data_IF_393440074450
#
_entry.id   IF_393440074450
#
_cell.length_a   1.000
_cell.length_b   1.000
_cell.length_c   1.000
_cell.angle_alpha   90.00
_cell.angle_beta   90.00
_cell.angle_gamma   90.00
#
_symmetry.space_group_name_H-M   'P 1'
#
loop_
_entity.id
_entity.type
_entity.pdbx_description
1 polymer ?
#
# COMPACT_ATOMS: atom_id res chain seq x y z
N UNK A 1 -2.93 -33.69 20.94
CA UNK A 1 -2.06 -31.93 21.31
C UNK A 1 -3.31 -31.05 21.40
N UNK A 2 -3.58 -30.09 22.22
CA UNK A 2 -4.16 -29.05 22.38
C UNK A 2 -3.96 -28.53 21.03
N UNK A 3 -5.29 -28.24 20.50
CA UNK A 3 -5.51 -27.13 19.22
C UNK A 3 -5.11 -25.47 19.43
N UNK A 4 -4.31 -25.18 19.44
CA UNK A 4 -3.57 -23.75 19.78
C UNK A 4 -4.92 -23.02 18.73
N UNK A 5 -5.23 -22.00 19.36
CA UNK A 5 -6.32 -20.90 19.09
C UNK A 5 -6.04 -20.43 17.96
N UNK A 6 -6.62 -20.35 16.69
CA UNK A 6 -6.33 -19.56 15.79
C UNK A 6 -6.22 -18.02 15.73
N UNK A 7 -5.19 -17.48 15.10
CA UNK A 7 -5.07 -16.19 15.56
C UNK A 7 -4.88 -15.50 14.31
N UNK A 8 -6.07 -14.51 13.75
CA UNK A 8 -6.28 -14.22 12.44
C UNK A 8 -6.29 -12.31 12.62
N UNK A 9 -5.90 -11.80 11.63
CA UNK A 9 -5.36 -10.68 10.96
C UNK A 9 -6.21 -10.15 10.22
N UNK A 10 -7.25 -9.29 10.73
CA UNK A 10 -8.23 -7.83 9.74
C UNK A 10 -7.16 -6.36 9.44
N UNK A 11 -6.66 -5.93 9.02
CA UNK A 11 -5.18 -5.03 8.78
C UNK A 11 -6.36 -4.33 7.64
N UNK A 12 -6.20 -3.30 7.88
CA UNK A 12 -6.05 -2.15 7.16
C UNK A 12 -5.39 -1.04 6.66
N UNK A 13 -5.24 -0.77 5.28
CA UNK A 13 -4.28 0.46 5.05
C UNK A 13 -2.62 -0.30 5.17
N UNK A 14 -1.84 1.01 6.10
CA UNK A 14 -0.29 0.40 6.33
C UNK A 14 -0.39 -0.89 7.40
N UNK A 15 -1.34 -0.87 8.50
CA UNK A 15 -1.54 -2.52 8.86
C UNK A 15 -1.49 -4.09 8.42
N UNK A 16 -2.21 -3.80 7.42
CA UNK A 16 -1.18 -5.25 6.26
C UNK A 16 0.04 -4.79 5.93
N UNK A 17 0.84 -3.79 5.61
CA UNK A 17 2.28 -3.90 6.06
C UNK A 17 2.91 -3.92 7.36
N UNK A 18 1.98 -3.66 8.49
CA UNK A 18 3.05 -4.12 9.93
C UNK A 18 2.90 -5.56 9.92
N UNK A 19 1.75 -5.97 9.39
CA UNK A 19 1.28 -7.63 9.33
C UNK A 19 2.43 -8.58 8.72
N UNK A 20 2.76 -7.78 7.55
CA UNK A 20 3.42 -8.54 6.95
C UNK A 20 5.46 -8.16 7.20
N UNK A 21 5.54 -7.06 7.55
CA UNK A 21 6.80 -7.33 8.24
C UNK A 21 6.78 -8.26 9.78
N UNK A 22 5.65 -8.05 10.37
CA UNK A 22 6.07 -9.28 11.47
C UNK A 22 6.66 -10.97 11.27
N UNK A 23 5.95 -11.03 9.72
CA UNK A 23 6.71 -12.11 9.53
C UNK A 23 7.74 -12.74 9.39
N UNK A 24 8.75 -11.46 9.28
CA UNK A 24 9.98 -11.36 9.22
C UNK A 24 10.43 -11.92 10.80
N UNK A 25 9.64 -11.95 11.30
CA UNK A 25 10.24 -12.29 13.57
C UNK A 25 9.89 -13.88 13.50
N UNK A 26 10.54 -14.57 14.36
CA UNK A 26 10.71 -15.48 14.87
C UNK A 26 8.98 -16.07 15.39
N UNK A 27 8.59 -14.83 15.96
CA UNK A 27 6.45 -15.12 16.28
C UNK A 27 5.46 -15.61 15.35
N UNK A 28 6.28 -15.19 13.67
CA UNK A 28 5.50 -15.57 12.68
C UNK A 28 5.04 -17.15 12.24
N UNK A 29 6.32 -18.05 13.39
CA UNK A 29 6.32 -19.25 12.96
C UNK A 29 5.87 -20.03 13.91
N UNK A 30 5.44 -19.43 14.92
CA UNK A 30 4.35 -20.08 16.22
C UNK A 30 3.01 -19.74 15.25
N UNK A 31 2.69 -18.32 14.92
CA UNK A 31 1.24 -18.59 14.63
C UNK A 31 0.91 -18.68 13.56
N UNK A 32 2.00 -18.89 12.92
CA UNK A 32 1.45 -19.60 10.84
C UNK A 32 1.25 -21.33 11.69
N UNK A 33 1.81 -21.97 12.82
CA UNK A 33 1.15 -23.45 13.10
C UNK A 33 -0.34 -23.82 12.98
N UNK A 34 -0.83 -22.55 13.91
CA UNK A 34 -1.98 -22.42 14.64
C UNK A 34 -3.11 -22.85 13.39
N UNK A 35 -3.96 -23.49 13.14
CA UNK A 35 -5.06 -24.14 12.28
C UNK A 35 -5.57 -22.92 12.09
N UNK A 36 -6.08 -21.87 10.60
CA UNK A 36 -7.26 -21.20 10.48
C UNK A 36 -6.50 -19.85 10.87
N UNK A 37 -5.60 -20.06 10.84
CA UNK A 37 -4.51 -18.60 11.05
C UNK A 37 -4.41 -17.49 9.42
N UNK A 38 -5.06 -16.51 9.85
CA UNK A 38 -4.77 -15.78 8.10
C UNK A 38 -4.79 -14.36 8.34
N UNK A 39 -4.34 -13.66 7.41
CA UNK A 39 -3.86 -12.03 7.86
C UNK A 39 -5.58 -11.61 6.60
N UNK A 40 -6.06 -11.54 6.54
CA UNK A 40 -7.21 -10.35 5.49
C UNK A 40 -6.17 -9.00 5.55
N UNK A 41 -6.24 -8.45 4.20
CA UNK A 41 -5.58 -6.60 4.19
C UNK A 41 -6.58 -5.98 3.34
N UNK A 42 -7.38 -5.56 4.37
CA UNK A 42 -7.67 -4.00 3.64
C UNK A 42 -7.40 -2.99 3.09
N UNK A 43 -7.60 -3.13 1.05
CA UNK A 43 -6.60 -1.63 0.99
C UNK A 43 -5.32 -1.53 1.65
N UNK A 44 -4.44 -2.73 1.39
CA UNK A 44 -3.23 -2.50 2.16
C UNK A 44 -2.24 -2.22 0.77
N UNK A 45 -1.56 -1.07 0.81
CA UNK A 45 -0.70 -0.46 -0.37
C UNK A 45 0.65 -1.72 -0.02
N UNK A 46 0.41 -2.79 -0.91
CA UNK A 46 1.49 -3.84 -0.93
C UNK A 46 2.54 -3.61 -1.45
N UNK A 47 2.66 -2.41 -2.54
CA UNK A 47 3.84 -2.27 -3.42
C UNK A 47 4.19 -0.63 -3.36
N UNK A 48 3.28 0.02 -2.14
CA UNK A 48 3.23 1.35 -2.23
C UNK A 48 2.56 2.06 -2.21
N UNK A 49 2.32 3.35 -2.10
CA UNK A 49 1.06 4.31 -3.11
C UNK A 49 1.36 5.74 -2.96
N UNK A 50 1.12 6.53 -4.22
CA UNK A 50 2.15 7.67 -4.32
C UNK A 50 0.89 8.33 -3.78
N UNK A 51 -0.16 8.03 -3.65
CA UNK A 51 -1.21 8.98 -2.43
C UNK A 51 -0.13 9.25 -0.71
N UNK A 52 0.52 8.38 -0.62
CA UNK A 52 1.66 8.94 0.86
C UNK A 52 2.53 9.99 -0.36
N UNK A 53 3.40 10.16 -1.13
CA UNK A 53 3.62 11.01 -1.31
C UNK A 53 3.05 12.00 -2.25
N UNK A 54 1.58 12.00 -2.13
CA UNK A 54 1.34 13.34 -2.33
C UNK A 54 1.30 14.10 -1.10
N UNK A 55 1.04 13.15 0.26
CA UNK A 55 0.63 13.52 1.62
C UNK A 55 2.07 14.08 1.93
N UNK A 56 3.20 13.92 1.96
CA UNK A 56 4.27 14.50 1.90
C UNK A 56 5.00 15.52 1.27
N UNK A 57 3.81 15.90 0.11
CA UNK A 57 4.17 17.44 -0.32
C UNK A 57 3.20 18.33 -0.44
N UNK A 58 2.33 18.04 1.14
CA UNK A 58 1.02 18.44 1.27
C UNK A 58 0.21 18.71 0.06
N UNK A 59 0.30 17.66 -1.15
CA UNK A 59 -0.89 18.00 -2.05
C UNK A 59 -2.06 17.95 -1.62
N UNK A 60 -3.08 18.50 -2.69
CA UNK A 60 -4.45 18.73 -2.14
C UNK A 60 -4.90 16.92 -2.24
N UNK A 61 -6.24 16.54 -1.48
CA UNK A 61 -6.90 15.30 -1.42
C UNK A 61 -6.16 14.07 -0.64
N UNK A 62 -5.25 14.61 -0.81
CA UNK A 62 -3.89 13.64 0.29
C UNK A 62 -3.94 13.82 1.62
N UNK A 63 -4.80 15.29 1.86
CA UNK A 63 -4.93 15.90 3.35
C UNK A 63 -6.24 14.89 4.16
N UNK A 64 -6.91 14.23 3.42
CA UNK A 64 -7.28 13.14 4.04
C UNK A 64 -6.94 12.15 5.01
N UNK A 65 -5.41 11.95 4.61
CA UNK A 65 -4.38 11.30 5.99
C UNK A 65 -3.89 11.75 6.81
N UNK A 66 -3.76 13.36 6.63
CA UNK A 66 -3.60 14.65 7.72
C UNK A 66 -4.74 14.98 8.28
N UNK A 67 -5.65 14.88 7.63
CA UNK A 67 -7.03 15.34 8.18
C UNK A 67 -7.62 13.90 9.63
N UNK A 68 -7.16 12.81 8.94
CA UNK A 68 -7.27 11.55 10.01
C UNK A 68 -6.25 11.81 11.06
N UNK A 69 -5.21 12.57 10.66
CA UNK A 69 -4.20 12.70 12.07
C UNK A 69 -4.56 14.21 12.51
N UNK A 70 -5.12 15.09 11.88
CA UNK A 70 -5.17 16.10 12.95
C UNK A 70 -6.58 16.38 12.84
N UNK A 71 -6.90 16.63 14.29
CA UNK A 71 -8.08 17.19 15.02
C UNK A 71 -8.29 18.28 14.91
N UNK A 72 -8.47 18.78 13.43
CA UNK A 72 -9.49 20.29 13.27
C UNK A 72 -8.98 21.48 13.16
N UNK A 73 -7.68 22.13 13.61
CA UNK A 73 -7.28 23.41 12.82
C UNK A 73 -6.04 23.44 12.12
N UNK A 74 -6.13 23.57 10.46
CA UNK A 74 -5.47 23.29 9.84
C UNK A 74 -5.04 24.88 8.92
N UNK A 75 -5.88 25.75 9.53
CA UNK A 75 -5.94 26.91 8.73
C UNK A 75 -4.65 27.69 9.10
N UNK A 76 -3.42 27.60 10.77
CA UNK A 76 -2.82 28.26 10.63
C UNK A 76 -1.37 27.92 10.70
N UNK A 77 -1.08 26.61 10.82
CA UNK A 77 0.24 26.23 10.47
C UNK A 77 0.62 25.15 9.43
N UNK A 78 0.40 25.45 7.95
CA UNK A 78 0.39 24.20 6.88
C UNK A 78 2.36 23.95 7.30
N UNK A 79 3.01 24.56 7.50
CA UNK A 79 4.67 24.40 7.61
C UNK A 79 4.91 23.59 9.09
N UNK A 80 4.00 23.47 9.85
CA UNK A 80 4.19 22.73 10.99
C UNK A 80 3.48 21.45 11.05
N UNK A 81 1.98 21.45 10.57
CA UNK A 81 1.96 19.95 9.86
C UNK A 81 2.68 19.68 8.93
N UNK A 82 3.09 19.80 7.66
CA UNK A 82 4.20 19.12 6.70
C UNK A 82 5.38 18.77 7.67
N UNK A 83 5.84 19.21 9.06
CA UNK A 83 7.31 18.77 9.32
C UNK A 83 6.65 17.84 10.53
N UNK A 84 5.47 17.43 10.77
CA UNK A 84 4.95 16.75 11.36
C UNK A 84 4.73 15.33 10.87
N UNK A 85 4.00 15.67 9.59
CA UNK A 85 3.75 14.55 8.68
C UNK A 85 5.21 14.16 8.42
N UNK A 86 6.66 14.45 7.67
CA UNK A 86 7.98 14.30 7.72
C UNK A 86 8.27 13.80 8.69
N UNK A 87 7.92 13.51 9.74
CA UNK A 87 8.56 12.89 10.70
C UNK A 87 8.30 11.75 11.11
N UNK A 88 6.93 11.09 10.55
CA UNK A 88 6.61 9.72 10.30
C UNK A 88 7.08 8.81 9.20
N UNK A 89 8.07 8.17 9.70
CA UNK A 89 8.57 7.14 8.98
C UNK A 89 8.18 6.12 7.91
N UNK A 90 6.83 5.91 8.41
CA UNK A 90 6.04 4.40 8.16
C UNK A 90 5.37 5.44 6.87
N UNK A 91 5.03 6.82 6.61
CA UNK A 91 4.58 7.33 5.27
C UNK A 91 5.55 7.37 4.38
N UNK A 92 7.15 7.53 4.86
CA UNK A 92 7.90 7.86 3.53
C UNK A 92 8.64 6.21 3.45
N UNK A 93 8.03 5.44 4.22
CA UNK A 93 8.03 3.58 3.59
C UNK A 93 6.76 3.29 3.25
N UNK A 94 5.60 3.92 3.03
CA UNK A 94 4.56 3.79 2.32
C UNK A 94 4.51 3.83 0.74
N UNK A 95 5.79 5.37 0.14
CA UNK A 95 6.19 5.18 -0.60
C UNK A 95 6.29 3.97 -1.53
N UNK A 96 5.79 3.62 -3.20
CA UNK A 96 6.47 3.34 -3.87
C UNK A 96 7.80 3.11 -3.96
N UNK A 97 8.79 1.84 -3.87
CA UNK A 97 10.11 1.54 -3.99
C UNK A 97 10.75 2.69 -5.25
N UNK A 98 9.72 2.44 -6.76
CA UNK A 98 10.65 3.54 -7.48
C UNK A 98 10.46 4.81 -6.98
N UNK A 99 10.16 5.14 -6.61
CA UNK A 99 10.17 6.65 -5.27
C UNK A 99 10.77 6.98 -5.00
N UNK A 100 11.69 5.52 -4.56
CA UNK A 100 12.47 5.51 -3.08
C UNK A 100 14.12 5.84 -4.33
N UNK A 101 13.85 5.76 -5.30
CA UNK A 101 14.92 5.70 -6.15
C UNK A 101 16.12 7.12 -6.19
N UNK A 102 17.23 6.95 -5.77
CA UNK A 102 18.09 8.52 -5.58
C UNK A 102 17.85 8.87 -6.55
N UNK A 103 17.97 9.17 -7.82
CA UNK A 103 17.39 9.91 -8.68
C UNK A 103 16.14 10.81 -8.64
N UNK A 104 14.74 9.87 -8.61
CA UNK A 104 13.96 10.40 -8.35
C UNK A 104 13.43 10.65 -6.79
N UNK A 105 14.50 10.61 -5.81
CA UNK A 105 14.25 11.29 -4.91
C UNK A 105 14.43 12.73 -4.63
N UNK A 106 15.77 12.61 -5.29
CA UNK A 106 16.46 14.03 -5.93
C UNK A 106 15.45 14.58 -6.04
N UNK A 107 15.17 14.19 -7.37
CA UNK A 107 14.32 15.61 -7.86
C UNK A 107 12.82 15.79 -7.08
N UNK A 108 12.01 14.93 -6.48
CA UNK A 108 11.11 14.91 -5.64
C UNK A 108 11.22 15.44 -4.60
N UNK A 109 11.92 15.93 -3.82
CA UNK A 109 12.52 16.14 -2.66
C UNK A 109 13.48 17.59 -2.99
N UNK A 110 14.63 17.47 -3.56
CA UNK A 110 16.00 18.71 -3.86
C UNK A 110 15.30 20.21 -4.26
N UNK A 111 14.19 19.47 -5.50
CA UNK A 111 14.19 20.22 -6.60
C UNK A 111 12.73 21.23 -5.72
N UNK A 112 12.20 20.92 -4.99
CA UNK A 112 10.60 21.26 -4.14
C UNK A 112 11.04 21.59 -3.27
N UNK A 113 12.04 22.65 -2.49
CA UNK A 113 12.56 22.60 -0.63
C UNK A 113 11.20 23.60 -0.16
N UNK A 114 10.03 23.87 -1.08
CA UNK A 114 9.16 24.44 0.43
C UNK A 114 8.33 23.31 0.96
N UNK A 115 8.90 22.10 0.35
CA UNK A 115 7.91 20.92 1.16
C UNK A 115 8.95 20.33 2.48
N UNK A 116 9.87 20.89 2.25
CA UNK A 116 11.33 20.59 3.28
C UNK A 116 11.85 19.39 3.25
N UNK A 117 13.06 19.59 3.12
CA UNK A 117 13.54 18.32 2.93
C UNK A 117 13.73 17.68 3.56
N UNK A 118 12.95 16.45 3.27
CA UNK A 118 13.55 14.94 3.89
C UNK A 118 14.92 14.66 3.38
N UNK A 119 15.66 14.24 4.67
CA UNK A 119 16.51 13.97 5.05
C UNK A 119 17.33 12.59 4.02
N UNK A 120 18.66 12.23 3.47
CA UNK A 120 18.98 10.93 3.52
C UNK A 120 18.68 10.37 4.20
N UNK A 121 18.63 10.20 5.78
CA UNK A 121 18.73 9.39 6.74
C UNK A 121 17.07 8.76 6.66
N UNK A 122 16.33 9.35 6.26
CA UNK A 122 14.98 9.02 6.16
C UNK A 122 14.63 7.68 4.86
N UNK A 123 15.75 8.35 4.18
CA UNK A 123 15.72 7.26 2.41
C UNK A 123 16.02 5.70 2.97
N UNK A 124 16.74 6.03 3.64
CA UNK A 124 17.60 4.60 4.08
C UNK A 124 16.79 3.32 4.48
N UNK A 125 16.23 3.68 5.78
CA UNK A 125 15.28 2.75 6.81
C UNK A 125 14.07 2.84 5.34
N UNK A 126 13.62 3.43 4.82
CA UNK A 126 12.27 2.82 4.01
C UNK A 126 12.92 1.89 2.84
N UNK A 127 14.00 2.74 2.38
CA UNK A 127 14.40 1.26 1.18
C UNK A 127 14.78 0.01 1.99
N UNK A 128 15.15 -0.54 3.12
CA UNK A 128 15.52 -1.26 4.10
C UNK A 128 14.07 -2.28 4.30
N UNK A 129 13.11 -0.94 4.81
CA UNK A 129 11.67 -1.55 4.95
C UNK A 129 11.04 -2.50 3.69
N UNK A 130 11.03 -1.94 2.61
CA UNK A 130 10.71 -2.87 1.09
C UNK A 130 11.53 -3.75 1.43
N UNK A 131 13.07 -3.88 1.45
CA UNK A 131 13.71 -5.44 1.23
C UNK A 131 13.08 -6.32 2.44
N UNK A 132 12.93 -5.77 3.49
CA UNK A 132 11.99 -6.97 3.95
C UNK A 132 10.91 -7.20 3.94
N UNK A 133 9.86 -6.45 3.09
CA UNK A 133 8.71 -6.95 3.15
C UNK A 133 8.83 -8.28 1.09
N UNK A 134 9.81 -7.56 0.69
CA UNK A 134 10.08 -8.63 -0.41
C UNK A 134 9.54 -10.36 -0.66
N UNK A 135 9.85 -10.79 0.42
CA UNK A 135 9.69 -12.21 0.82
C UNK A 135 8.65 -12.61 1.35
N UNK A 136 7.79 -11.52 1.99
CA UNK A 136 7.25 -11.79 3.17
C UNK A 136 5.73 -11.68 2.54
N UNK A 137 5.49 -12.93 2.06
CA UNK A 137 4.12 -13.04 0.82
C UNK A 137 3.96 -14.53 1.65
N UNK A 138 2.72 -14.64 2.22
CA UNK A 138 2.32 -16.06 2.27
C UNK A 138 0.82 -16.34 1.76
N UNK A 139 0.93 -16.66 0.62
CA UNK A 139 -0.10 -17.47 -0.38
C UNK A 139 -1.16 -18.11 0.56
N UNK A 140 -1.05 -18.78 1.25
CA UNK A 140 -2.05 -19.59 1.91
C UNK A 140 -2.63 -19.43 2.80
N UNK A 141 -2.54 -18.07 3.69
CA UNK A 141 -2.62 -17.41 4.82
C UNK A 141 -3.20 -15.77 4.44
N UNK A 142 -2.55 -14.94 3.73
CA UNK A 142 -2.52 -14.08 2.92
C UNK A 142 -4.19 -14.22 1.97
N UNK A 143 -4.86 -12.76 2.39
CA UNK A 143 -6.29 -12.36 1.71
C UNK A 143 -5.91 -10.68 1.49
N UNK A 144 -6.16 -10.33 0.27
CA UNK A 144 -6.61 -8.63 -0.24
C UNK A 144 -7.69 -8.72 -0.35
N UNK A 145 -8.03 -7.77 -0.25
CA UNK A 145 -9.77 -6.90 -0.27
C UNK A 145 -9.04 -5.45 -0.59
N UNK A 146 -9.30 -5.17 -2.32
CA UNK A 146 -9.23 -3.73 -2.63
C UNK A 146 -10.35 -3.05 -2.43
N UNK A 147 -10.29 -1.46 -2.24
CA UNK A 147 -11.50 -0.68 -2.32
C UNK A 147 -11.52 -0.32 -4.22
N UNK A 148 -12.52 -0.18 -4.76
CA UNK A 148 -12.78 0.01 -6.33
C UNK A 148 -13.66 1.83 -6.36
N UNK A 149 -13.65 2.10 -7.49
CA UNK A 149 -14.07 3.09 -8.19
C UNK A 149 -13.97 4.66 -7.59
N UNK A 150 -12.67 4.81 -7.24
CA UNK A 150 -12.29 5.94 -7.17
C UNK A 150 -11.01 6.24 -7.98
N UNK A 151 -11.27 7.15 -8.35
CA UNK A 151 -9.73 8.21 -8.96
C UNK A 151 -8.69 7.98 -8.15
N UNK A 152 -7.37 7.37 -8.21
CA UNK A 152 -6.59 7.01 -7.41
C UNK A 152 -5.21 7.44 -8.15
N UNK A 153 -4.35 7.92 -7.74
CA UNK A 153 -2.98 8.32 -8.03
C UNK A 153 -2.63 6.62 -8.49
N UNK A 154 -2.04 6.24 -9.61
CA UNK A 154 -1.27 4.87 -10.14
C UNK A 154 -0.11 5.17 -10.34
N UNK A 155 0.45 6.24 -11.00
CA UNK A 155 1.74 6.58 -11.21
C UNK A 155 2.11 8.26 -11.39
N UNK A 156 3.61 8.69 -11.26
CA UNK A 156 4.10 9.66 -11.53
C UNK A 156 3.87 9.40 -13.04
N UNK A 157 3.38 10.64 -13.83
CA UNK A 157 3.55 10.66 -15.20
C UNK A 157 4.65 12.06 -15.55
N UNK A 158 5.59 12.80 -15.12
CA UNK A 158 6.45 13.39 -14.59
C UNK A 158 6.56 14.05 -13.29
N UNK A 159 7.61 13.53 -12.94
CA UNK A 159 8.92 13.99 -11.56
C UNK A 159 9.14 15.38 -11.98
N UNK A 160 9.04 16.36 -13.33
CA UNK A 160 9.42 17.99 -13.32
C UNK A 160 8.02 18.73 -12.45
N UNK A 161 6.72 18.08 -13.07
CA UNK A 161 5.65 18.96 -12.78
C UNK A 161 5.02 18.32 -11.84
N UNK A 162 5.33 17.13 -11.21
CA UNK A 162 4.66 16.40 -10.39
C UNK A 162 3.05 15.67 -10.85
N UNK A 163 2.69 15.39 -11.85
CA UNK A 163 1.64 14.80 -12.65
C UNK A 163 1.08 13.65 -12.21
N UNK A 164 0.36 12.87 -11.93
CA UNK A 164 0.29 11.75 -11.88
C UNK A 164 -1.18 11.12 -12.52
N UNK A 165 -0.81 9.95 -13.33
CA UNK A 165 -1.63 9.41 -13.82
C UNK A 165 -2.99 9.04 -12.60
N UNK A 166 -3.89 8.57 -13.28
CA UNK A 166 -5.16 8.16 -12.17
C UNK A 166 -6.05 6.74 -12.90
N UNK A 167 -6.43 6.49 -12.02
CA UNK A 167 -7.17 5.06 -12.28
C UNK A 167 -8.46 4.73 -11.60
N UNK A 168 -9.92 4.39 -11.55
CA UNK A 168 -10.67 4.05 -11.11
C UNK A 168 -10.45 3.06 -10.75
N UNK A 169 -9.92 2.18 -10.94
CA UNK A 169 -9.24 0.76 -10.41
C UNK A 169 -8.17 1.08 -8.86
N UNK A 170 -9.27 1.41 -7.95
CA UNK A 170 -8.86 1.96 -6.60
C UNK A 170 -9.38 2.45 -5.49
N UNK A 171 -9.50 2.64 -4.51
CA UNK A 171 -9.85 3.12 -3.02
C UNK A 171 -9.74 4.46 -3.06
N UNK A 172 -9.39 5.41 -3.83
CA UNK A 172 -8.56 7.21 -4.21
C UNK A 172 -7.51 7.07 -3.58
N UNK A 173 -6.74 5.95 -2.78
CA UNK A 173 -5.36 5.98 -1.67
C UNK A 173 -4.26 4.95 -2.66
N UNK A 174 -5.23 3.73 -2.50
CA UNK A 174 -4.65 2.66 -3.15
C UNK A 174 -4.78 2.06 -4.27
N UNK A 175 -4.71 1.91 -5.84
CA UNK A 175 -4.87 1.52 -6.73
C UNK A 175 -4.70 0.06 -6.69
N UNK A 176 -5.45 -0.97 -7.34
CA UNK A 176 -5.54 -2.35 -7.26
C UNK A 176 -4.48 -3.18 -7.45
N UNK A 177 -3.30 -2.62 -8.06
CA UNK A 177 -2.37 -3.01 -8.76
C UNK A 177 -0.94 -2.88 -7.94
N UNK A 178 -1.29 -1.75 -7.11
CA UNK A 178 -0.02 -1.57 -6.21
C UNK A 178 -0.81 -2.73 -5.01
N UNK A 179 -2.08 -2.82 -4.68
CA UNK A 179 -2.52 -3.49 -3.43
C UNK A 179 -2.16 -5.14 -3.53
N UNK A 180 -2.68 -5.89 -4.44
CA UNK A 180 -2.65 -7.35 -4.88
C UNK A 180 -1.16 -7.36 -4.78
N UNK A 181 -1.03 -9.07 -4.73
CA UNK A 181 0.45 -9.41 -4.39
C UNK A 181 -0.14 -10.76 -5.36
N UNK A 182 0.89 -11.51 -6.08
CA UNK A 182 0.60 -12.44 -7.04
C UNK A 182 0.53 -13.81 -5.96
N UNK A 183 -0.17 -14.09 -6.37
CA UNK A 183 -0.62 -16.05 -5.58
C UNK A 183 -1.29 -15.58 -4.33
N UNK A 184 -2.11 -14.22 -4.46
CA UNK A 184 -2.67 -14.26 -3.18
C UNK A 184 -4.08 -13.85 -3.41
N UNK A 185 -4.68 -14.65 -3.16
CA UNK A 185 -6.74 -14.29 -2.75
C UNK A 185 -6.84 -12.95 -2.88
N UNK A 186 -7.50 -12.27 -3.97
CA UNK A 186 -8.00 -11.19 -4.08
C UNK A 186 -9.67 -10.93 -4.23
N UNK A 187 -9.87 -9.96 -3.28
CA UNK A 187 -11.20 -9.71 -3.47
C UNK A 187 -11.35 -8.27 -4.12
N UNK A 188 -12.62 -7.58 -4.27
CA UNK A 188 -13.00 -6.34 -4.15
C UNK A 188 -14.24 -6.12 -3.30
N UNK A 189 -14.16 -4.59 -2.96
CA UNK A 189 -15.54 -3.95 -2.80
C UNK A 189 -16.24 -2.79 -2.97
N UNK A 190 -16.78 -2.43 -3.50
CA UNK A 190 -17.30 -0.79 -3.89
C UNK A 190 -17.18 0.45 -2.50
N UNK A 191 -15.81 0.68 -2.27
CA UNK A 191 -16.08 1.58 -1.18
C UNK A 191 -14.44 2.52 -1.80
N UNK A 192 -14.71 3.79 -1.05
CA UNK A 192 -13.51 4.41 -0.71
C UNK A 192 -12.16 3.61 0.64
N UNK A 193 -11.23 3.93 0.11
CA UNK A 193 -9.84 3.80 1.49
C UNK A 193 -10.76 3.60 2.75
N UNK A 194 -10.92 5.16 3.58
CA UNK A 194 -11.41 5.46 4.46
C UNK A 194 -12.76 4.54 5.06
N UNK A 195 -13.32 4.20 4.15
CA UNK A 195 -14.78 3.59 4.62
C UNK A 195 -14.58 1.80 4.39
N UNK A 196 -13.27 1.26 3.58
CA UNK A 196 -13.55 -0.22 3.90
C UNK A 196 -13.32 -0.95 5.39
N UNK A 197 -13.10 -0.43 6.47
CA UNK A 197 -13.05 -0.86 7.44
C UNK A 197 -14.48 -0.62 8.22
N UNK A 198 -15.10 -0.06 7.70
CA UNK A 198 -16.35 0.31 8.66
C UNK A 198 -17.52 0.11 7.29
N UNK A 199 -17.30 -0.05 6.28
CA UNK A 199 -18.30 -0.86 5.32
C UNK A 199 -19.16 -2.30 5.59
N UNK A 200 -20.25 -1.51 6.40
CA UNK A 200 -21.38 -2.89 7.08
C UNK A 200 -21.53 -3.61 6.02
N UNK A 201 -22.00 -3.58 4.74
CA UNK A 201 -22.57 -4.23 3.85
C UNK A 201 -21.60 -5.46 3.46
N UNK A 202 -20.05 -5.34 3.76
CA UNK A 202 -18.83 -6.00 3.58
C UNK A 202 -18.62 -7.17 4.63
N UNK A 203 -19.18 -7.04 6.05
CA UNK A 203 -18.63 -7.32 7.04
C UNK A 203 -19.17 -8.95 7.02
N UNK A 204 -19.88 -9.03 7.14
CA UNK A 204 -19.99 -10.95 6.64
C UNK A 204 -19.23 -11.75 5.93
N UNK A 205 -18.85 -10.81 4.54
CA UNK A 205 -17.13 -11.33 3.67
C UNK A 205 -16.52 -11.14 4.47
N UNK A 206 -16.26 -10.17 5.21
CA UNK A 206 -14.55 -9.93 5.66
C UNK A 206 -14.97 -11.13 7.05
N UNK A 207 -15.61 -11.44 7.44
CA UNK A 207 -15.58 -12.67 8.69
C UNK A 207 -15.69 -13.58 8.13
N UNK A 208 -16.08 -14.34 6.85
CA UNK A 208 -16.02 -15.32 6.48
C UNK A 208 -15.02 -15.64 5.73
N UNK A 209 -13.41 -14.28 5.18
CA UNK A 209 -12.81 -13.80 4.78
C UNK A 209 -11.90 -14.72 5.57
N UNK A 210 -12.00 -14.48 7.03
CA UNK A 210 -11.04 -14.62 8.07
C UNK A 210 -11.32 -16.09 8.82
N UNK A 211 -12.48 -16.18 8.94
CA UNK A 211 -12.71 -17.78 9.25
C UNK A 211 -13.15 -18.77 8.18
N UNK A 212 -12.70 -18.64 7.16
CA UNK A 212 -13.10 -19.61 6.00
C UNK A 212 -12.39 -19.34 4.90
N UNK A 213 -11.88 -18.28 4.78
CA UNK A 213 -10.58 -18.07 3.68
C UNK A 213 -11.73 -17.66 2.40
N UNK A 214 -12.09 -18.04 2.17
CA UNK A 214 -12.85 -17.24 0.91
C UNK A 214 -14.57 -17.21 1.54
N UNK A 215 -15.22 -15.83 0.64
CA UNK A 215 -16.50 -15.72 0.99
C UNK A 215 -17.62 -15.79 -0.17
N UNK A 216 -18.85 -15.84 -0.40
CA UNK A 216 -19.63 -16.03 -1.20
C UNK A 216 -20.53 -14.78 -1.19
N UNK A 217 -20.41 -13.54 -0.39
CA UNK A 217 -20.63 -12.14 -0.62
C UNK A 217 -20.73 -11.62 -1.70
N UNK A 218 -21.83 -10.87 -2.06
CA UNK A 218 -22.18 -10.11 -2.83
C UNK A 218 -21.43 -8.79 -3.39
N UNK A 219 -21.30 -8.26 -1.82
CA UNK A 219 -20.25 -7.10 -1.53
C UNK A 219 -18.82 -7.13 -0.98
N UNK A 220 -18.21 -8.85 -1.54
CA UNK A 220 -17.24 -8.63 -1.32
C UNK A 220 -16.78 -9.55 -2.39
N UNK A 221 -16.38 -9.03 -3.41
CA UNK A 221 -16.15 -9.95 -4.63
C UNK A 221 -15.48 -10.29 -5.12
N UNK A 222 -14.96 -11.85 -5.29
CA UNK A 222 -13.82 -12.22 -5.82
C UNK A 222 -13.02 -11.63 -7.26
N UNK A 223 -11.77 -11.77 -7.11
CA UNK A 223 -11.49 -11.39 -8.20
C UNK A 223 -10.19 -12.01 -8.75
N UNK A 224 -10.36 -13.03 -9.52
CA UNK A 224 -9.25 -13.74 -10.52
C UNK A 224 -7.91 -12.45 -11.21
N UNK A 225 -6.97 -12.81 -11.00
CA UNK A 225 -6.39 -12.41 -11.63
C UNK A 225 -6.14 -12.46 -12.89
N UNK A 226 -6.66 -11.29 -13.43
CA UNK A 226 -7.11 -11.17 -15.13
C UNK A 226 -6.07 -12.42 -16.04
N UNK A 227 -7.24 -13.44 -16.47
CA UNK A 227 -6.50 -14.47 -17.37
C UNK A 227 -7.06 -13.47 -18.53
N UNK A 228 -5.87 -12.53 -19.13
CA UNK A 228 -5.83 -11.96 -20.15
C UNK A 228 -7.20 -11.56 -20.78
N UNK A 229 -7.06 -10.02 -20.31
CA UNK A 229 -8.23 -8.97 -21.10
C UNK A 229 -8.45 -9.10 -22.47
N UNK A 230 -8.55 -9.84 -23.26
CA UNK A 230 -8.43 -10.09 -24.49
C UNK A 230 -9.52 -11.44 -25.31
N UNK A 231 -10.78 -10.89 -25.45
CA UNK A 231 -11.79 -10.29 -26.89
C UNK A 231 -12.42 -9.30 -26.84
N UNK A 232 -12.06 -8.31 -27.75
CA UNK A 232 -13.16 -7.19 -28.38
C UNK A 232 -13.57 -5.88 -28.23
N UNK A 233 -12.48 -5.20 -26.76
CA UNK A 233 -12.50 -3.66 -27.03
C UNK A 233 -11.76 -3.54 -26.71
N UNK A 234 -10.76 -2.07 -27.32
CA UNK A 234 -10.12 -1.77 -27.78
C UNK A 234 -9.98 -0.79 -26.38
N UNK A 235 -9.59 -1.34 -25.52
CA UNK A 235 -8.82 -0.54 -24.11
C UNK A 235 -7.54 0.03 -25.20
N UNK A 236 -6.97 1.54 -25.02
CA UNK A 236 -5.72 1.52 -24.89
C UNK A 236 -4.58 0.81 -24.08
N UNK A 237 -3.81 0.34 -25.09
CA UNK A 237 -2.53 -0.07 -24.21
C UNK A 237 -2.73 0.41 -23.02
N UNK A 238 -2.30 -0.61 -22.06
CA UNK A 238 -2.23 -0.41 -20.70
C UNK A 238 -0.56 0.32 -20.29
N UNK A 239 -0.01 0.92 -20.31
CA UNK A 239 1.59 1.72 -20.33
C UNK A 239 2.21 0.06 -20.50
N UNK A 240 3.11 -0.43 -20.66
CA UNK A 240 3.64 -1.52 -20.60
C UNK A 240 4.19 -1.52 -19.19
N UNK A 241 3.67 -2.58 -18.45
CA UNK A 241 4.04 -2.72 -16.59
C UNK A 241 5.41 -2.47 -16.90
N UNK A 242 6.26 -1.11 -16.79
CA UNK A 242 7.26 -1.14 -16.09
C UNK A 242 7.31 -2.23 -14.97
N UNK A 243 8.23 -3.31 -15.55
CA UNK A 243 7.97 -3.88 -14.11
C UNK A 243 8.16 -3.39 -12.97
N UNK A 244 7.38 -3.23 -11.80
CA UNK A 244 8.00 -2.68 -10.48
C UNK A 244 9.13 -3.26 -9.88
N UNK A 245 9.84 -2.53 -10.64
CA UNK A 245 11.54 -3.05 -10.33
C UNK A 245 11.59 -3.09 -8.97
N UNK A 246 11.20 -3.72 -8.40
CA UNK A 246 12.14 -3.86 -6.71
C UNK A 246 13.36 -3.89 -7.16
N UNK A 247 14.64 -2.60 -6.58
CA UNK A 247 15.61 -2.62 -6.50
C UNK A 247 15.88 -3.90 -6.11
N UNK A 248 17.26 -4.66 -6.93
CA UNK A 248 18.01 -5.48 -6.74
C UNK A 248 18.49 -5.13 -5.32
N UNK A 249 18.84 -6.51 -4.87
CA UNK A 249 20.09 -6.71 -3.94
C UNK A 249 21.16 -5.66 -4.40
N UNK A 250 21.67 -5.68 -4.93
CA UNK A 250 22.93 -4.95 -5.36
C UNK A 250 22.59 -3.56 -5.73
N UNK A 251 21.68 -2.98 -5.88
CA UNK A 251 20.75 -1.79 -6.42
C UNK A 251 20.93 -0.98 -5.10
N UNK A 252 19.99 -1.58 -4.11
CA UNK A 252 19.74 -1.70 -2.81
C UNK A 252 21.13 -1.41 -1.79
N UNK A 253 22.47 -2.33 -1.89
CA UNK A 253 23.42 -2.38 -1.02
C UNK A 253 24.18 -1.25 -1.36
N UNK A 254 24.21 -0.69 -2.99
CA UNK A 254 24.65 0.54 -3.45
C UNK A 254 24.30 1.94 -2.91
N UNK A 255 22.82 1.69 -3.17
CA UNK A 255 22.28 2.95 -2.10
C UNK A 255 22.84 2.92 -0.67
N UNK A 256 22.64 1.82 -0.42
CA UNK A 256 23.52 2.03 1.42
C UNK A 256 24.70 2.65 1.89
N UNK A 257 25.30 1.77 0.52
CA UNK A 257 27.10 2.54 0.05
C UNK A 257 27.02 3.76 -0.08
N UNK A 258 26.58 4.51 -0.64
CA UNK A 258 26.86 6.12 -0.95
C UNK A 258 27.61 5.84 -2.49
N UNK A 259 27.53 5.02 -3.22
CA UNK A 259 28.14 4.62 -4.42
C UNK A 259 27.13 5.37 -5.33
#
# INVERSE_FOLDING_TARGET
>A
SQSKTPIRFLCHSMGGLVARAMMAHGVWQEIKERDGCRIVMLGTPNRGSYSALKALRGMGGALSIIDLLALGDFEHNRATVLRTVHSFDGLIEMMPPNALLKDHWDTLFKRYPKAGALSKPKLEPAIAFWSVLRDRIDTERMIYVAGLGKHTPLQIKSFSSLEFETTTQGDGTVPWSSGKLDGVPSYHVQADHGSLPKHRPAFQGYEDLLSRGRTDSKHVVFRAAPQTWFRGEQQPPLPQETPLLFPTRELMEAAAMGV
#
